data_IF_172206973361
#
_entry.id   IF_172206973361
#
_cell.length_a   1.000
_cell.length_b   1.000
_cell.length_c   1.000
_cell.angle_alpha   90.00
_cell.angle_beta   90.00
_cell.angle_gamma   90.00
#
_symmetry.space_group_name_H-M   'P 1'
#
loop_
_entity.id
_entity.type
_entity.pdbx_description
1 polymer ?
#
# COMPACT_ATOMS: atom_id res chain seq x y z
N UNK A 1 7.81 -51.44 19.05
CA UNK A 1 7.15 -50.38 19.44
C UNK A 1 7.56 -49.41 18.34
N UNK A 2 8.66 -49.23 17.68
CA UNK A 2 8.84 -48.22 16.18
C UNK A 2 8.04 -48.22 15.16
N UNK A 3 7.34 -49.44 14.95
CA UNK A 3 6.26 -49.63 14.17
C UNK A 3 5.16 -49.11 14.24
N UNK A 4 4.76 -48.90 15.57
CA UNK A 4 3.44 -48.22 15.98
C UNK A 4 3.03 -46.93 15.78
N UNK A 5 4.36 -46.23 16.10
CA UNK A 5 4.37 -44.83 15.84
C UNK A 5 4.53 -44.25 14.47
N UNK A 6 4.82 -45.12 13.09
CA UNK A 6 4.91 -44.51 12.17
C UNK A 6 3.43 -44.48 11.50
N UNK A 7 2.46 -45.84 11.89
CA UNK A 7 1.08 -45.53 11.47
C UNK A 7 0.42 -44.08 11.82
N UNK A 8 0.82 -43.92 13.14
CA UNK A 8 0.07 -42.81 13.52
C UNK A 8 0.80 -41.24 12.70
N UNK A 9 2.05 -41.04 12.99
CA UNK A 9 2.86 -40.14 12.16
C UNK A 9 1.70 -40.37 10.36
N UNK A 10 2.39 -41.37 9.96
CA UNK A 10 1.05 -41.24 8.67
C UNK A 10 -0.28 -40.97 8.68
N UNK A 11 -1.17 -41.28 9.51
CA UNK A 11 -2.26 -40.65 9.28
C UNK A 11 -2.72 -39.31 9.66
N UNK A 12 -1.17 -38.78 11.01
CA UNK A 12 -0.90 -37.07 11.03
C UNK A 12 -0.97 -35.99 10.08
N UNK A 13 -0.05 -36.91 9.19
CA UNK A 13 0.49 -36.10 8.13
C UNK A 13 -1.36 -36.50 6.62
N UNK A 14 -1.62 -37.40 6.44
CA UNK A 14 -2.35 -37.37 5.25
C UNK A 14 -3.48 -36.54 6.63
N UNK A 15 -3.82 -36.29 7.37
CA UNK A 15 -4.52 -35.66 7.89
C UNK A 15 -4.44 -34.04 7.57
N UNK A 16 -3.40 -33.87 8.33
CA UNK A 16 -2.65 -32.27 7.78
C UNK A 16 -2.72 -31.72 6.25
N UNK A 17 -2.69 -32.85 5.40
CA UNK A 17 -2.76 -32.89 4.08
C UNK A 17 -4.17 -32.20 3.37
N UNK A 18 -5.07 -32.82 4.06
CA UNK A 18 -6.41 -32.72 3.58
C UNK A 18 -7.00 -31.69 4.30
N UNK A 19 -6.34 -30.93 5.51
CA UNK A 19 -6.49 -30.01 5.76
C UNK A 19 -5.80 -28.67 5.15
N UNK A 20 -4.82 -29.09 4.51
CA UNK A 20 -4.21 -27.82 3.98
C UNK A 20 -5.06 -27.80 2.56
N UNK A 21 -5.45 -29.20 2.04
CA UNK A 21 -5.93 -28.52 1.00
C UNK A 21 -7.73 -28.26 1.04
N UNK A 22 -8.03 -28.30 1.90
CA UNK A 22 -9.51 -27.78 2.09
C UNK A 22 -9.27 -26.06 2.65
N UNK A 23 -7.97 -25.37 3.46
CA UNK A 23 -7.65 -24.50 3.35
C UNK A 23 -7.56 -23.86 2.05
N UNK A 24 -6.70 -24.38 1.53
CA UNK A 24 -6.64 -23.88 -0.04
C UNK A 24 -7.47 -23.45 -1.02
N UNK A 25 -8.42 -24.47 -0.88
CA UNK A 25 -9.94 -24.48 -1.56
C UNK A 25 -10.48 -23.12 -1.33
N UNK A 26 -10.40 -23.19 0.04
CA UNK A 26 -11.38 -21.76 0.64
C UNK A 26 -10.87 -20.88 0.17
N UNK A 27 -9.69 -20.69 0.71
CA UNK A 27 -8.90 -19.16 0.28
C UNK A 27 -9.11 -19.09 -0.78
N UNK A 28 -9.16 -19.33 -2.19
CA UNK A 28 -9.10 -19.84 -3.63
C UNK A 28 -10.66 -18.83 -3.67
N UNK A 29 -11.83 -19.70 -3.20
CA UNK A 29 -13.19 -19.32 -3.34
C UNK A 29 -13.42 -18.01 -2.84
N UNK A 30 -12.56 -17.20 -1.36
CA UNK A 30 -12.84 -16.43 -0.79
C UNK A 30 -12.56 -15.27 -1.91
N UNK A 31 -11.45 -15.60 -2.43
CA UNK A 31 -10.44 -14.57 -3.16
C UNK A 31 -11.09 -14.48 -4.64
N UNK A 32 -11.91 -15.52 -5.33
CA UNK A 32 -12.63 -15.46 -6.67
C UNK A 32 -14.25 -14.57 -6.02
N UNK A 33 -14.68 -14.77 -4.97
CA UNK A 33 -15.87 -14.55 -4.37
C UNK A 33 -15.50 -12.52 -4.42
N UNK A 34 -14.39 -12.60 -3.65
CA UNK A 34 -13.89 -10.83 -3.59
C UNK A 34 -13.16 -9.94 -4.34
N UNK A 35 -12.82 -10.70 -5.33
CA UNK A 35 -12.73 -10.40 -6.71
C UNK A 35 -13.72 -10.07 -8.25
N UNK A 36 -15.08 -11.05 -7.73
CA UNK A 36 -16.25 -10.58 -8.15
C UNK A 36 -16.66 -9.66 -8.04
N UNK A 37 -17.16 -9.13 -6.57
CA UNK A 37 -17.70 -8.18 -5.60
C UNK A 37 -16.87 -6.88 -5.97
N UNK A 38 -15.72 -7.18 -6.30
CA UNK A 38 -14.84 -5.74 -6.50
C UNK A 38 -15.34 -5.26 -8.05
N UNK A 39 -15.36 -6.54 -9.16
CA UNK A 39 -16.14 -5.92 -10.31
C UNK A 39 -17.08 -5.55 -10.16
N UNK A 40 -18.12 -6.08 -9.65
CA UNK A 40 -19.63 -5.79 -9.41
C UNK A 40 -19.35 -4.28 -8.99
N UNK A 41 -18.68 -4.32 -8.11
CA UNK A 41 -18.53 -2.57 -7.88
C UNK A 41 -18.14 -1.93 -8.67
N UNK A 42 -17.07 -1.95 -9.41
CA UNK A 42 -17.00 -0.82 -10.61
C UNK A 42 -17.51 -1.10 -11.54
N UNK A 43 -18.65 -1.90 -11.84
CA UNK A 43 -19.27 -2.07 -12.78
C UNK A 43 -20.34 -0.94 -12.41
N UNK A 44 -20.84 -1.41 -11.46
CA UNK A 44 -22.17 -0.26 -10.50
C UNK A 44 -21.59 1.43 -10.78
N UNK A 45 -20.24 1.28 -10.52
CA UNK A 45 -19.57 2.74 -10.42
C UNK A 45 -19.88 3.41 -12.14
N UNK A 46 -19.35 2.35 -12.93
CA UNK A 46 -19.14 3.04 -13.79
C UNK A 46 -20.39 3.32 -14.74
N UNK A 47 -21.21 2.51 -14.47
CA UNK A 47 -22.43 2.97 -14.68
C UNK A 47 -23.30 3.98 -14.54
N UNK A 48 -22.87 4.37 -13.01
CA UNK A 48 -23.53 5.53 -12.94
C UNK A 48 -22.67 6.12 -13.02
N UNK A 49 -21.65 6.72 -13.42
CA UNK A 49 -21.29 7.94 -13.90
C UNK A 49 -21.43 8.15 -15.23
N UNK A 50 -21.78 7.04 -16.01
CA UNK A 50 -21.79 7.13 -17.50
C UNK A 50 -23.55 7.83 -17.79
N UNK A 51 -24.39 7.08 -16.53
CA UNK A 51 -25.80 7.80 -16.51
C UNK A 51 -25.57 9.62 -15.78
N UNK A 52 -24.90 9.51 -14.94
CA UNK A 52 -24.43 11.42 -14.83
C UNK A 52 -24.32 12.05 -15.55
N UNK A 53 -23.01 11.78 -16.84
CA UNK A 53 -22.55 12.07 -18.18
C UNK A 53 -23.69 12.22 -19.05
N UNK A 54 -24.46 11.23 -19.50
CA UNK A 54 -25.40 11.32 -19.99
C UNK A 54 -26.60 12.42 -19.58
N UNK A 55 -26.95 12.69 -18.26
CA UNK A 55 -27.84 13.38 -18.06
C UNK A 55 -27.11 14.87 -18.12
N UNK A 56 -25.88 14.87 -17.89
CA UNK A 56 -24.79 16.01 -18.30
C UNK A 56 -24.79 16.60 -19.59
N UNK A 57 -24.88 16.00 -20.32
CA UNK A 57 -24.89 16.13 -21.92
C UNK A 57 -26.20 16.63 -22.44
N UNK A 58 -27.69 15.61 -21.92
CA UNK A 58 -28.65 16.14 -21.94
C UNK A 58 -28.66 17.99 -21.82
N UNK A 59 -29.10 18.37 -20.77
CA UNK A 59 -29.16 19.74 -19.99
C UNK A 59 -28.28 20.66 -20.23
N UNK A 60 -26.95 20.57 -20.12
CA UNK A 60 -26.16 21.20 -20.52
C UNK A 60 -26.46 22.29 -21.62
N UNK A 61 -26.00 23.55 -21.45
CA UNK A 61 -26.15 24.76 -22.46
C UNK A 61 -24.81 25.01 -23.00
N UNK A 62 -24.98 25.24 -24.48
CA UNK A 62 -23.48 25.39 -25.24
C UNK A 62 -23.27 26.79 -25.16
N UNK A 63 -24.18 27.56 -24.71
CA UNK A 63 -23.73 28.95 -24.54
C UNK A 63 -23.20 29.44 -23.31
N UNK A 64 -23.58 28.98 -21.96
CA UNK A 64 -22.97 28.30 -20.51
C UNK A 64 -21.40 28.30 -20.70
N UNK A 65 -21.28 26.59 -21.49
CA UNK A 65 -19.96 25.90 -21.71
C UNK A 65 -18.81 27.11 -22.16
N UNK A 66 -19.87 27.85 -23.93
CA UNK A 66 -18.93 28.61 -24.57
C UNK A 66 -18.44 29.67 -23.72
N UNK A 67 -19.08 30.42 -22.61
CA UNK A 67 -18.71 31.59 -21.45
C UNK A 67 -17.65 31.05 -20.87
N UNK A 68 -17.47 30.00 -20.50
CA UNK A 68 -16.78 29.20 -19.29
C UNK A 68 -15.60 28.51 -19.92
N UNK A 69 -15.39 28.05 -20.89
CA UNK A 69 -14.02 28.22 -21.91
C UNK A 69 -13.53 29.32 -21.75
N UNK A 70 -14.31 30.28 -22.35
CA UNK A 70 -13.60 32.22 -22.28
C UNK A 70 -13.25 32.24 -21.07
N UNK A 71 -13.71 31.87 -20.05
CA UNK A 71 -13.50 32.58 -18.50
C UNK A 71 -11.94 32.06 -18.45
N UNK A 72 -11.88 30.94 -18.47
CA UNK A 72 -10.54 30.24 -18.23
C UNK A 72 -9.49 30.09 -19.38
N UNK A 73 -9.97 30.38 -20.77
CA UNK A 73 -8.84 31.42 -21.67
C UNK A 73 -8.11 32.61 -20.92
N UNK A 74 -9.40 33.34 -20.78
CA UNK A 74 -8.88 34.92 -20.17
C UNK A 74 -8.09 34.76 -18.89
N UNK A 75 -8.42 33.91 -18.24
CA UNK A 75 -7.98 34.16 -16.57
C UNK A 75 -6.51 32.75 -16.78
N UNK A 76 -6.50 32.09 -17.35
CA UNK A 76 -5.51 31.11 -17.13
C UNK A 76 -3.96 31.49 -16.50
N UNK A 77 -3.43 32.47 -17.07
CA UNK A 77 -2.34 33.43 -16.32
C UNK A 77 -2.37 32.97 -14.97
N UNK A 78 -3.59 33.89 -13.95
CA UNK A 78 -3.60 33.98 -13.52
C UNK A 78 -3.84 32.53 -12.39
N UNK A 79 -4.47 31.68 -13.15
CA UNK A 79 -5.01 30.20 -12.53
C UNK A 79 -4.17 29.45 -12.09
N UNK A 80 -2.75 29.34 -13.43
CA UNK A 80 -1.66 28.34 -13.40
C UNK A 80 -0.68 29.45 -12.36
N UNK A 81 -0.57 30.59 -12.07
CA UNK A 81 0.32 31.06 -11.56
C UNK A 81 -0.36 30.57 -9.68
N UNK A 82 -1.32 30.79 -9.89
CA UNK A 82 -2.28 30.43 -8.05
C UNK A 82 -1.96 29.17 -7.73
N UNK A 83 -1.88 28.06 -8.83
CA UNK A 83 -2.19 26.88 -8.78
C UNK A 83 -0.43 26.10 -8.62
N UNK A 84 0.25 26.88 -9.19
CA UNK A 84 1.70 26.83 -8.77
C UNK A 84 2.01 26.88 -7.71
N UNK A 85 1.86 28.48 -6.82
CA UNK A 85 2.13 28.52 -5.77
C UNK A 85 1.40 27.39 -4.53
N UNK A 86 0.15 27.37 -4.77
CA UNK A 86 -0.36 26.39 -4.13
C UNK A 86 0.09 24.92 -3.77
N UNK A 87 0.46 24.51 -5.12
CA UNK A 87 1.07 23.18 -5.32
C UNK A 87 2.48 23.45 -4.70
N UNK A 88 3.01 24.01 -4.90
CA UNK A 88 4.63 24.19 -4.80
C UNK A 88 4.48 23.95 -2.46
N UNK A 89 3.64 24.75 -2.07
CA UNK A 89 3.33 25.14 -0.82
C UNK A 89 2.89 23.62 -0.55
N UNK A 90 1.77 23.36 -0.67
CA UNK A 90 1.57 21.33 -1.03
C UNK A 90 2.14 20.62 -0.61
N UNK A 91 2.82 20.61 -1.71
CA UNK A 91 3.77 19.49 -1.44
C UNK A 91 5.13 19.44 -0.39
N UNK A 92 5.72 20.41 -0.11
CA UNK A 92 6.78 20.78 0.53
C UNK A 92 5.75 20.17 2.68
N UNK A 93 4.80 20.70 2.67
CA UNK A 93 4.14 20.09 3.76
C UNK A 93 3.85 18.91 3.50
N UNK A 94 3.48 18.06 2.53
CA UNK A 94 2.58 16.84 2.46
C UNK A 94 4.24 15.92 2.68
N UNK A 95 5.15 16.08 2.00
CA UNK A 95 6.80 15.50 1.70
C UNK A 95 7.24 15.31 3.55
N UNK A 96 6.83 16.33 3.76
CA UNK A 96 7.54 16.08 5.53
C UNK A 96 6.13 15.75 6.60
N UNK A 97 4.74 15.11 5.75
CA UNK A 97 4.25 14.60 6.82
C UNK A 97 4.19 13.19 6.35
N UNK A 98 4.15 12.87 5.05
CA UNK A 98 4.32 11.30 4.85
C UNK A 98 6.15 11.02 5.28
N UNK A 99 7.10 11.26 5.29
CA UNK A 99 8.55 11.36 6.27
C UNK A 99 8.15 10.77 7.29
N UNK A 100 7.24 11.76 8.21
CA UNK A 100 7.43 11.60 9.44
C UNK A 100 5.73 10.40 10.00
N UNK A 101 5.77 10.50 9.20
CA UNK A 101 4.17 9.17 9.31
C UNK A 101 4.96 7.99 9.48
N UNK A 102 5.42 7.45 8.05
CA UNK A 102 5.91 6.37 7.37
C UNK A 102 6.85 5.66 8.14
N UNK A 103 7.74 7.18 8.96
CA UNK A 103 8.93 6.20 10.19
C UNK A 103 8.07 5.94 11.20
N UNK A 104 7.01 6.94 11.36
CA UNK A 104 6.22 6.40 12.76
C UNK A 104 5.59 4.80 12.44
N UNK A 105 4.87 4.48 11.45
CA UNK A 105 4.20 3.77 11.05
C UNK A 105 5.39 2.38 11.26
N UNK A 106 6.85 2.32 10.47
CA UNK A 106 7.89 1.26 10.31
C UNK A 106 8.27 1.34 12.24
N UNK A 107 8.22 1.99 12.69
CA UNK A 107 8.55 1.97 14.11
C UNK A 107 7.69 0.82 14.84
N UNK A 108 6.33 1.48 14.62
CA UNK A 108 5.01 0.83 15.03
C UNK A 108 5.18 -0.49 14.67
N UNK A 109 5.34 -0.90 13.35
CA UNK A 109 5.24 -2.34 12.37
C UNK A 109 6.44 -3.09 13.50
N UNK A 110 7.50 -2.87 13.26
CA UNK A 110 8.84 -3.16 14.08
C UNK A 110 8.48 -3.50 15.62
N UNK A 111 7.86 -2.68 16.27
CA UNK A 111 7.68 -2.59 17.75
C UNK A 111 6.76 -4.09 17.90
N UNK A 112 5.55 -4.01 17.04
CA UNK A 112 4.42 -5.23 17.28
C UNK A 112 4.97 -6.34 16.87
N UNK A 113 6.01 -6.39 15.36
CA UNK A 113 6.37 -7.89 15.25
C UNK A 113 7.29 -8.21 16.38
N UNK A 114 7.83 -7.77 17.34
CA UNK A 114 8.77 -7.95 18.07
C UNK A 114 7.79 -8.53 19.57
N UNK A 115 7.09 -7.64 19.53
CA UNK A 115 6.18 -7.76 21.01
C UNK A 115 5.27 -9.54 20.30
N UNK A 116 4.79 -9.75 19.39
CA UNK A 116 4.07 -11.50 18.75
C UNK A 116 5.19 -12.16 19.31
N UNK A 117 6.34 -11.84 18.59
CA UNK A 117 7.26 -12.81 19.07
C UNK A 117 7.91 -13.74 20.92
N UNK A 118 6.97 -12.80 21.48
CA UNK A 118 7.13 -12.99 23.02
C UNK A 118 5.77 -13.48 23.34
N UNK A 119 4.88 -13.56 22.72
CA UNK A 119 3.39 -14.04 23.27
C UNK A 119 3.31 -15.65 22.99
N UNK A 120 3.91 -15.77 21.14
CA UNK A 120 3.91 -17.29 21.23
C UNK A 120 4.85 -18.24 22.20
N UNK A 121 5.51 -17.51 22.57
CA UNK A 121 6.63 -18.14 23.85
C UNK A 121 5.84 -18.59 24.77
N UNK A 122 5.04 -17.91 25.56
CA UNK A 122 3.99 -18.40 26.21
C UNK A 122 2.85 -19.80 25.94
N UNK A 123 2.44 -19.16 25.09
CA UNK A 123 2.14 -20.37 23.47
C UNK A 123 3.09 -21.74 24.28
N UNK A 124 3.90 -21.78 23.77
CA UNK A 124 4.53 -23.14 23.61
C UNK A 124 5.13 -23.77 25.47
N UNK A 125 5.02 -22.87 26.56
CA UNK A 125 5.31 -23.23 27.96
C UNK A 125 3.73 -24.38 27.88
N UNK A 126 3.00 -24.24 27.55
CA UNK A 126 1.69 -25.23 27.91
C UNK A 126 1.82 -26.44 27.16
N UNK A 127 3.09 -26.22 25.84
CA UNK A 127 3.29 -28.18 25.68
C UNK A 127 4.45 -28.49 26.04
N UNK A 128 4.34 -29.49 27.43
CA UNK A 128 5.19 -30.29 27.70
C UNK A 128 6.72 -30.31 27.63
N UNK A 129 7.62 -29.79 28.12
CA UNK A 129 9.24 -29.57 28.19
C UNK A 129 9.69 -31.36 27.05
N UNK A 130 10.45 -30.46 26.28
CA UNK A 130 11.96 -30.90 25.85
C UNK A 130 12.98 -29.95 26.66
N UNK A 131 14.10 -30.56 27.10
CA UNK A 131 14.80 -29.76 27.63
C UNK A 131 15.77 -29.02 26.68
N UNK A 132 15.30 -27.79 26.52
CA UNK A 132 16.31 -26.00 26.45
C UNK A 132 17.71 -26.45 25.80
N UNK A 133 17.35 -25.61 24.62
CA UNK A 133 18.29 -24.82 24.22
C UNK A 133 18.07 -24.12 23.14
N UNK A 134 16.88 -24.09 22.51
CA UNK A 134 16.74 -23.38 21.33
C UNK A 134 15.34 -22.95 20.74
N UNK A 135 14.09 -21.81 21.69
CA UNK A 135 13.83 -20.98 21.46
C UNK A 135 13.43 -19.86 22.69
N UNK A 136 13.48 -19.88 23.97
CA UNK A 136 13.07 -19.82 25.10
C UNK A 136 14.52 -18.40 25.59
N UNK A 137 15.60 -18.56 24.11
CA UNK A 137 16.22 -17.32 24.23
C UNK A 137 15.96 -16.42 23.26
N UNK A 138 15.00 -16.12 22.29
CA UNK A 138 15.30 -15.76 21.19
C UNK A 138 14.16 -14.79 21.56
N UNK A 139 13.06 -14.53 22.01
CA UNK A 139 12.56 -13.20 22.54
C UNK A 139 13.25 -12.78 23.48
N UNK A 140 13.80 -13.01 24.58
CA UNK A 140 15.00 -12.02 25.58
C UNK A 140 15.71 -11.52 24.19
N UNK A 141 16.28 -12.05 23.09
CA UNK A 141 17.37 -11.61 22.11
C UNK A 141 16.65 -10.63 20.82
N UNK A 142 15.44 -10.60 20.52
CA UNK A 142 14.93 -9.28 20.12
C UNK A 142 13.85 -8.64 21.05
N UNK A 143 13.77 -8.98 22.06
CA UNK A 143 13.72 -7.50 23.28
C UNK A 143 14.45 -6.92 23.40
N UNK A 144 15.82 -7.14 23.28
CA UNK A 144 17.38 -6.31 23.75
C UNK A 144 17.52 -5.44 22.83
N UNK A 145 16.78 -5.59 21.57
CA UNK A 145 16.85 -4.88 20.72
C UNK A 145 15.93 -2.67 20.80
N UNK A 146 15.28 -3.19 22.01
CA UNK A 146 14.69 -2.09 22.27
C UNK A 146 15.40 -1.69 23.41
N UNK A 147 16.50 -1.37 23.78
CA UNK A 147 17.10 -0.51 24.50
C UNK A 147 17.01 -1.52 25.97
N UNK A 148 18.47 -2.10 26.27
CA UNK A 148 19.27 -2.13 27.53
C UNK A 148 20.29 -3.17 27.40
N UNK A 149 21.57 -2.62 27.89
CA UNK A 149 22.95 -3.36 28.18
C UNK A 149 22.36 -4.46 29.15
N UNK A 150 22.95 -5.35 28.90
CA UNK A 150 23.60 -6.53 29.31
C UNK A 150 23.61 -7.87 28.79
N UNK A 151 24.83 -8.56 28.12
CA UNK A 151 25.13 -9.79 27.23
C UNK A 151 25.52 -10.61 28.39
N UNK A 152 24.85 -10.98 29.26
CA UNK A 152 25.04 -12.31 30.19
C UNK A 152 25.38 -13.41 29.61
N UNK A 153 26.49 -13.98 29.17
CA UNK A 153 26.96 -14.81 28.99
C UNK A 153 27.23 -16.46 30.26
N UNK A 154 26.05 -16.47 30.37
CA UNK A 154 26.56 -17.85 31.16
C UNK A 154 27.64 -18.97 30.77
N UNK A 155 28.75 -18.78 30.69
CA UNK A 155 30.04 -19.83 31.00
C UNK A 155 29.55 -20.76 32.16
N UNK A 156 28.45 -22.00 31.70
CA UNK A 156 28.90 -23.14 32.18
C UNK A 156 28.44 -24.11 31.66
N UNK A 157 29.20 -25.05 30.51
CA UNK A 157 28.54 -26.34 30.26
C UNK A 157 28.26 -26.62 28.57
N UNK A 158 29.06 -27.53 27.99
CA UNK A 158 28.44 -27.00 26.31
C UNK A 158 27.61 -28.10 26.06
N UNK A 159 26.70 -26.66 25.70
CA UNK A 159 25.25 -27.48 25.50
C UNK A 159 25.39 -27.25 23.95
N UNK A 160 25.38 -27.68 23.36
CA UNK A 160 25.52 -28.02 21.42
C UNK A 160 24.63 -26.82 21.32
N UNK A 161 24.46 -25.73 20.69
CA UNK A 161 23.43 -24.76 20.47
C UNK A 161 22.87 -25.42 19.05
N UNK A 162 21.34 -26.01 19.62
CA UNK A 162 20.40 -26.42 18.54
C UNK A 162 19.37 -25.27 17.95
N UNK A 163 19.40 -25.01 16.92
CA UNK A 163 18.24 -24.07 16.47
C UNK A 163 17.38 -24.17 15.65
N UNK A 164 16.16 -23.95 15.12
CA UNK A 164 15.06 -24.37 14.20
C UNK A 164 15.03 -23.33 13.08
N UNK A 165 15.99 -24.00 11.92
CA UNK A 165 16.15 -22.89 10.97
C UNK A 165 14.68 -22.33 10.51
N UNK A 166 14.02 -23.44 10.07
CA UNK A 166 12.77 -22.59 9.34
C UNK A 166 11.91 -21.91 10.69
N UNK A 167 11.65 -22.17 11.62
CA UNK A 167 11.18 -21.28 12.41
C UNK A 167 11.55 -19.95 12.84
N UNK A 168 12.86 -19.59 12.54
CA UNK A 168 13.10 -18.60 12.29
C UNK A 168 13.20 -17.48 11.24
N UNK A 169 12.85 -18.28 9.95
CA UNK A 169 12.80 -17.89 8.51
C UNK A 169 11.38 -17.34 8.13
N UNK A 170 10.04 -18.47 9.13
CA UNK A 170 8.67 -18.04 9.09
C UNK A 170 9.11 -16.50 9.96
N UNK A 171 9.13 -16.24 11.09
CA UNK A 171 9.41 -15.44 12.11
C UNK A 171 9.49 -13.98 10.98
N UNK A 172 10.94 -14.11 10.91
CA UNK A 172 11.82 -12.64 9.55
C UNK A 172 10.86 -12.49 8.54
N UNK A 173 9.81 -13.38 7.69
CA UNK A 173 9.31 -13.00 6.91
C UNK A 173 7.90 -12.61 6.97
N UNK A 174 7.24 -12.73 8.33
CA UNK A 174 6.10 -12.45 8.92
C UNK A 174 6.33 -10.94 9.46
N UNK A 175 7.81 -10.38 10.31
CA UNK A 175 8.23 -9.66 10.41
C UNK A 175 8.42 -8.83 9.09
N UNK A 176 8.73 -8.94 8.04
CA UNK A 176 8.71 -8.41 6.71
C UNK A 176 7.54 -7.73 6.33
N UNK A 177 6.65 -9.08 6.10
CA UNK A 177 5.05 -8.91 5.72
C UNK A 177 4.17 -7.88 6.51
N UNK A 178 4.09 -7.96 7.58
CA UNK A 178 4.09 -6.97 8.58
C UNK A 178 4.55 -5.53 8.39
N UNK A 179 5.90 -5.28 8.07
CA UNK A 179 6.40 -4.07 7.92
C UNK A 179 5.92 -3.58 6.72
N UNK A 180 5.95 -4.01 5.70
CA UNK A 180 5.80 -3.55 3.93
C UNK A 180 4.17 -3.72 4.05
N UNK A 181 3.46 -4.58 4.82
CA UNK A 181 1.84 -4.03 4.32
C UNK A 181 2.04 -2.79 5.81
N UNK A 182 2.32 -2.56 6.69
CA UNK A 182 1.81 -1.45 7.06
C UNK A 182 2.13 0.03 6.59
N UNK A 183 3.30 -0.20 5.68
CA UNK A 183 3.97 0.81 5.02
C UNK A 183 3.42 1.07 3.78
N UNK A 184 2.58 0.44 3.22
CA UNK A 184 1.94 0.42 2.10
C UNK A 184 0.90 0.83 2.29
N UNK A 185 0.02 0.57 3.70
CA UNK A 185 -1.58 1.31 3.87
C UNK A 185 -1.58 2.41 4.66
N UNK A 186 -0.10 2.40 4.77
CA UNK A 186 0.02 4.31 5.24
C UNK A 186 0.34 4.77 4.44
N UNK A 187 1.28 4.18 2.83
CA UNK A 187 1.47 5.10 1.86
C UNK A 187 0.01 5.56 1.02
N UNK A 188 -0.79 4.66 1.16
CA UNK A 188 -1.92 4.43 -0.07
C UNK A 188 -2.52 5.39 0.63
N UNK A 189 -2.90 5.37 2.39
CA UNK A 189 -4.23 6.55 2.66
C UNK A 189 -3.45 7.47 2.39
N UNK A 190 -1.69 8.04 2.61
CA UNK A 190 -1.44 9.44 2.04
C UNK A 190 -2.14 9.68 0.32
N UNK A 191 -1.57 8.76 -0.57
CA UNK A 191 -2.41 9.33 -1.61
C UNK A 191 -4.29 9.70 -1.94
N UNK A 192 -4.68 9.25 -0.88
CA UNK A 192 -6.01 9.33 -1.07
C UNK A 192 -6.01 10.94 -0.17
N UNK A 193 -5.34 10.98 0.78
CA UNK A 193 -5.39 12.41 1.48
C UNK A 193 -4.97 13.74 0.79
N UNK A 194 -3.41 13.21 0.14
CA UNK A 194 -3.09 14.08 -0.91
C UNK A 194 -3.76 14.31 -2.17
N UNK A 195 -4.63 14.05 -2.73
CA UNK A 195 -5.50 13.68 -3.58
C UNK A 195 -6.54 14.50 -3.24
N UNK A 196 -7.46 14.43 -1.81
CA UNK A 196 -8.90 15.47 -1.68
C UNK A 196 -7.89 16.34 -1.10
N UNK A 197 -7.43 16.54 -0.37
CA UNK A 197 -6.64 18.20 -0.35
C UNK A 197 -6.03 18.73 -0.79
N UNK A 198 -5.26 18.49 -1.74
CA UNK A 198 -4.79 19.17 -2.94
C UNK A 198 -6.22 19.62 -3.64
N UNK A 199 -6.88 19.00 -4.23
CA UNK A 199 -8.02 19.48 -5.00
C UNK A 199 -8.82 20.49 -4.09
N UNK A 200 -8.88 20.10 -2.95
CA UNK A 200 -9.57 21.18 -2.33
C UNK A 200 -9.04 22.80 -1.90
N UNK A 201 -7.52 22.66 -2.05
CA UNK A 201 -7.10 23.99 -1.74
C UNK A 201 -7.48 24.47 -3.08
N UNK A 202 -7.20 23.90 -4.50
CA UNK A 202 -6.72 24.41 -6.10
C UNK A 202 -8.60 24.67 -6.02
N UNK A 203 -9.32 24.06 -5.83
CA UNK A 203 -10.42 24.77 -6.00
C UNK A 203 -10.41 25.75 -5.42
N UNK A 204 -10.64 26.12 -4.01
CA UNK A 204 -10.62 27.52 -3.69
C UNK A 204 -10.03 28.28 -4.13
N UNK A 205 -8.47 27.79 -4.32
CA UNK A 205 -7.95 29.66 -5.34
C UNK A 205 -8.92 29.26 -6.57
N UNK A 206 -9.48 28.61 -7.26
CA UNK A 206 -10.07 28.65 -8.80
C UNK A 206 -11.29 29.63 -8.36
N UNK A 207 -12.02 29.32 -7.25
CA UNK A 207 -13.57 30.24 -6.89
C UNK A 207 -12.49 31.74 -6.36
N UNK A 208 -11.63 31.99 -5.86
CA UNK A 208 -11.29 33.12 -5.88
C UNK A 208 -10.91 34.23 -7.16
N UNK A 209 -10.44 33.42 -8.36
CA UNK A 209 -10.15 33.92 -9.91
C UNK A 209 -11.36 33.95 -10.48
N UNK A 210 -12.63 32.74 -10.15
CA UNK A 210 -13.62 32.47 -11.01
C UNK A 210 -14.54 32.34 -10.40
N UNK A 211 -15.74 33.32 -10.90
CA UNK A 211 -17.14 33.30 -10.55
C UNK A 211 -17.17 31.79 -10.41
N UNK A 212 -18.87 31.45 -9.39
CA UNK A 212 -18.58 30.18 -9.16
C UNK A 212 -19.62 29.69 -10.37
N UNK A 213 -20.75 30.60 -11.15
CA UNK A 213 -21.27 30.21 -12.41
C UNK A 213 -20.82 30.12 -13.49
N UNK A 214 -19.35 30.63 -13.42
CA UNK A 214 -18.86 30.52 -14.38
C UNK A 214 -17.38 28.89 -14.22
N UNK A 215 -17.73 28.26 -13.28
CA UNK A 215 -16.99 26.91 -12.83
C UNK A 215 -18.04 25.68 -13.52
N UNK A 216 -17.34 24.78 -14.62
CA UNK A 216 -17.47 23.32 -14.40
C UNK A 216 -16.87 22.68 -12.60
N UNK A 217 -17.57 22.42 -12.14
CA UNK A 217 -16.76 21.75 -11.22
C UNK A 217 -16.79 20.00 -12.11
N UNK A 218 -17.52 19.96 -12.34
CA UNK A 218 -17.08 17.72 -12.69
C UNK A 218 -16.21 17.99 -13.81
N UNK A 219 -15.89 19.07 -14.94
CA UNK A 219 -14.30 19.10 -15.69
C UNK A 219 -13.64 19.62 -14.93
N UNK A 220 -13.45 20.58 -13.95
CA UNK A 220 -12.20 20.61 -13.07
C UNK A 220 -11.81 19.42 -12.30
N UNK A 221 -12.83 18.89 -11.92
CA UNK A 221 -12.55 17.47 -10.92
C UNK A 221 -11.80 16.77 -11.63
N UNK A 222 -12.26 16.57 -12.48
CA UNK A 222 -12.03 15.58 -13.74
C UNK A 222 -10.28 15.58 -13.94
N UNK A 223 -9.70 16.95 -14.39
CA UNK A 223 -8.53 17.41 -15.02
C UNK A 223 -7.93 17.30 -13.75
N UNK A 224 -8.14 17.82 -12.54
CA UNK A 224 -7.34 17.84 -11.64
C UNK A 224 -6.87 16.01 -11.10
N UNK A 225 -7.96 15.48 -11.35
CA UNK A 225 -7.79 14.32 -10.86
C UNK A 225 -7.28 13.27 -12.16
N UNK A 226 -6.81 13.62 -12.94
CA UNK A 226 -6.70 13.10 -14.05
C UNK A 226 -4.99 13.51 -14.33
N UNK A 227 -4.72 14.61 -13.69
CA UNK A 227 -2.99 15.18 -13.17
C UNK A 227 -2.48 14.05 -11.95
N UNK A 228 -3.11 14.38 -10.83
CA UNK A 228 -3.46 13.27 -9.70
C UNK A 228 -3.05 12.04 -9.76
N UNK A 229 -3.92 11.70 -10.93
CA UNK A 229 -3.74 9.67 -11.01
C UNK A 229 -2.30 9.63 -11.95
N UNK A 230 -1.96 10.50 -12.51
CA UNK A 230 -0.35 9.98 -13.17
C UNK A 230 0.37 9.96 -12.38
N UNK A 231 0.44 10.64 -11.05
CA UNK A 231 1.54 9.80 -10.34
C UNK A 231 1.55 8.79 -9.34
N UNK A 232 3.09 8.04 -9.91
CA UNK A 232 3.08 7.04 -9.55
C UNK A 232 3.22 6.94 -7.55
N UNK A 233 2.44 6.58 -6.68
CA UNK A 233 3.09 6.70 -5.34
C UNK A 233 3.47 4.82 -5.37
N UNK A 234 5.10 4.22 -5.52
CA UNK A 234 5.50 2.88 -5.33
C UNK A 234 5.09 2.51 -3.80
N UNK A 235 4.95 0.73 -4.19
CA UNK A 235 4.80 0.13 -2.90
C UNK A 235 6.54 -0.09 -2.47
N UNK A 236 6.49 -0.40 -1.02
CA UNK A 236 7.86 -1.07 -0.35
C UNK A 236 7.57 -2.58 -0.53
N UNK A 237 8.11 -3.25 -0.80
CA UNK A 237 8.75 -4.35 -1.10
C UNK A 237 9.72 -5.19 -0.78
N UNK A 238 9.58 -6.23 0.57
CA UNK A 238 10.73 -6.94 1.78
C UNK A 238 10.69 -8.42 1.66
N UNK A 239 10.19 -8.59 0.15
CA UNK A 239 10.39 -9.86 -0.33
C UNK A 239 11.49 -10.32 -0.64
N UNK A 240 11.69 -11.66 -0.46
CA UNK A 240 13.57 -12.04 -0.84
C UNK A 240 14.19 -11.19 -0.07
N UNK A 241 14.06 -10.05 0.85
CA UNK A 241 15.37 -9.25 1.52
C UNK A 241 16.17 -9.96 2.46
N UNK A 242 16.02 -11.36 2.82
CA UNK A 242 16.88 -11.85 3.66
C UNK A 242 17.96 -12.40 3.39
N UNK A 243 19.25 -12.33 3.75
CA UNK A 243 20.62 -12.59 3.31
C UNK A 243 20.78 -14.19 3.09
N UNK A 244 21.44 -14.33 1.74
CA UNK A 244 21.93 -15.74 1.79
C UNK A 244 22.13 -16.32 2.98
N UNK A 245 22.82 -15.89 3.71
CA UNK A 245 23.47 -16.44 4.89
C UNK A 245 22.36 -17.50 6.13
N UNK A 246 21.02 -16.65 6.02
CA UNK A 246 19.71 -16.96 6.35
C UNK A 246 18.62 -17.53 5.62
N UNK A 247 18.06 -17.33 4.28
CA UNK A 247 17.55 -17.95 4.02
C UNK A 247 17.55 -19.21 3.34
N UNK A 248 18.85 -19.38 3.02
CA UNK A 248 18.93 -20.98 2.37
C UNK A 248 19.18 -22.21 3.97
N UNK A 249 19.17 -21.90 4.55
CA UNK A 249 19.45 -22.82 5.88
C UNK A 249 17.72 -23.33 6.57
N UNK A 250 17.86 -24.39 6.71
CA UNK A 250 16.32 -25.65 7.36
C UNK A 250 16.73 -26.55 8.00
N UNK A 251 15.95 -27.20 8.73
CA UNK A 251 16.18 -28.40 9.57
C UNK A 251 16.84 -27.66 10.79
N UNK A 252 17.14 -28.38 11.51
CA UNK A 252 17.66 -28.18 13.08
C UNK A 252 19.20 -28.37 12.90
N UNK A 253 19.79 -26.78 12.76
CA UNK A 253 21.57 -26.75 12.94
C UNK A 253 21.80 -27.03 14.60
N UNK A 254 23.36 -27.49 14.64
CA UNK A 254 23.83 -27.82 15.75
C UNK A 254 25.48 -27.16 15.69
N UNK A 255 25.71 -27.16 16.97
CA UNK A 255 27.06 -26.58 17.65
C UNK A 255 27.53 -25.18 16.75
N UNK A 256 28.53 -25.13 15.74
CA UNK A 256 28.64 -24.02 15.41
C UNK A 256 28.11 -23.26 13.64
N UNK A 257 27.25 -24.25 13.22
CA UNK A 257 26.41 -24.11 12.35
C UNK A 257 25.60 -23.05 12.94
N UNK A 258 24.90 -23.40 14.20
CA UNK A 258 23.93 -22.99 14.65
C UNK A 258 24.39 -21.50 15.11
N UNK A 259 25.80 -21.67 15.92
CA UNK A 259 26.37 -20.79 16.19
C UNK A 259 26.18 -19.19 15.03
N UNK A 260 26.96 -19.86 14.14
CA UNK A 260 26.62 -18.70 12.59
C UNK A 260 25.94 -18.36 12.32
N UNK A 261 24.61 -19.36 12.35
CA UNK A 261 23.09 -18.37 11.89
C UNK A 261 22.61 -17.61 12.79
N UNK A 262 22.89 -17.98 13.98
CA UNK A 262 22.08 -17.22 15.07
C UNK A 262 22.75 -16.01 15.06
N UNK A 263 24.27 -15.50 14.96
CA UNK A 263 25.11 -14.70 14.57
C UNK A 263 24.49 -13.54 13.33
N UNK A 264 24.03 -14.23 12.38
CA UNK A 264 23.94 -13.89 10.98
C UNK A 264 22.33 -12.85 11.22
N UNK A 265 21.42 -13.98 12.02
CA UNK A 265 20.59 -13.18 12.34
C UNK A 265 20.05 -12.02 12.93
N UNK A 266 21.12 -12.36 14.08
CA UNK A 266 21.04 -11.12 15.20
C UNK A 266 21.93 -9.46 14.28
N UNK A 267 22.89 -9.72 13.58
CA UNK A 267 23.14 -8.60 12.90
C UNK A 267 21.91 -8.22 11.92
N UNK A 268 21.42 -9.17 11.38
CA UNK A 268 20.31 -8.78 10.38
C UNK A 268 19.03 -7.91 11.04
N UNK A 269 18.48 -8.41 12.35
CA UNK A 269 17.52 -8.05 12.56
C UNK A 269 17.98 -6.59 13.37
N UNK A 270 19.05 -6.24 14.02
CA UNK A 270 19.60 -5.23 14.12
C UNK A 270 19.81 -4.00 13.12
N UNK A 271 20.20 -4.27 12.08
CA UNK A 271 20.59 -3.52 11.33
C UNK A 271 19.05 -3.18 10.54
N UNK A 272 17.79 -4.27 10.28
CA UNK A 272 16.50 -3.79 9.95
C UNK A 272 16.19 -2.40 10.05
N UNK A 273 15.98 -2.22 11.10
CA UNK A 273 14.96 -0.75 10.98
C UNK A 273 16.20 0.26 10.61
N UNK A 274 17.41 0.33 10.31
CA UNK A 274 18.28 1.03 10.22
C UNK A 274 18.21 1.10 8.48
N UNK A 275 17.98 -0.05 7.77
CA UNK A 275 18.02 -0.37 6.40
C UNK A 275 16.31 0.15 6.46
N UNK A 276 15.20 -0.58 6.43
CA UNK A 276 13.88 0.03 6.25
C UNK A 276 13.77 1.98 6.39
N UNK A 277 14.51 2.22 7.06
CA UNK A 277 14.56 3.51 7.30
C UNK A 277 15.17 4.19 6.17
N UNK A 278 16.29 3.55 5.75
CA UNK A 278 16.78 4.38 4.51
C UNK A 278 15.77 4.17 3.29
N UNK A 279 15.07 2.89 3.47
CA UNK A 279 13.93 2.36 2.15
C UNK A 279 13.00 3.83 2.50
N UNK A 280 12.20 4.23 3.44
CA UNK A 280 11.39 5.30 3.64
C UNK A 280 11.54 6.10 3.03
N UNK A 281 13.44 6.52 3.70
CA UNK A 281 14.13 7.96 2.53
C UNK A 281 14.03 7.63 1.25
N UNK A 282 14.46 7.12 0.71
CA UNK A 282 14.63 6.73 -0.39
C UNK A 282 12.83 6.62 -1.52
N UNK A 283 12.55 6.15 -0.71
CA UNK A 283 10.86 6.13 -1.21
C UNK A 283 10.38 7.69 -1.10
N UNK A 284 10.64 8.65 -0.21
CA UNK A 284 10.06 9.94 0.10
C UNK A 284 10.82 10.79 -0.79
N UNK A 285 11.96 10.79 -1.22
CA UNK A 285 12.90 11.34 -1.93
C UNK A 285 12.54 11.42 -3.57
N UNK A 286 12.02 9.84 -3.61
CA UNK A 286 11.70 9.64 -5.50
C UNK A 286 10.20 10.42 -5.33
N UNK A 287 9.41 9.91 -4.44
CA UNK A 287 8.32 10.72 -4.67
C UNK A 287 8.25 12.18 -4.87
N UNK A 288 8.95 13.10 -3.63
CA UNK A 288 9.29 14.34 -4.18
C UNK A 288 9.83 14.59 -5.55
N UNK A 289 10.96 13.88 -5.97
CA UNK A 289 11.47 14.24 -7.17
C UNK A 289 10.19 13.92 -8.12
N UNK A 290 9.28 13.01 -8.17
CA UNK A 290 7.95 12.96 -8.86
C UNK A 290 7.34 13.96 -9.01
N UNK A 291 6.78 14.66 -7.94
CA UNK A 291 6.03 15.59 -7.34
C UNK A 291 6.42 17.00 -8.04
N UNK A 292 7.81 17.26 -8.17
CA UNK A 292 8.37 18.41 -8.09
C UNK A 292 8.63 18.16 -9.50
N UNK A 293 8.61 17.50 -10.13
CA UNK A 293 8.90 17.50 -12.07
C UNK A 293 7.57 17.88 -12.76
N UNK A 294 6.79 17.47 -11.83
CA UNK A 294 5.17 17.47 -12.38
C UNK A 294 4.62 19.32 -13.00
N UNK A 295 4.20 19.25 -13.89
CA UNK A 295 3.88 20.50 -14.55
C UNK A 295 1.92 20.68 -13.90
N UNK A 296 1.60 20.54 -12.75
CA UNK A 296 0.70 20.23 -12.40
C UNK A 296 0.13 21.55 -12.59
N UNK A 297 -0.08 22.88 -12.40
CA UNK A 297 -0.87 23.67 -12.99
C UNK A 297 -0.94 23.77 -14.24
N UNK A 298 -0.41 23.33 -15.43
CA UNK A 298 -0.08 23.65 -17.04
C UNK A 298 -1.24 22.61 -16.91
N UNK A 299 -0.65 21.22 -16.84
CA UNK A 299 -1.11 20.12 -17.35
C UNK A 299 -2.58 20.32 -16.75
N UNK A 300 -3.21 20.61 -15.47
CA UNK A 300 -4.62 20.73 -14.86
C UNK A 300 -4.61 21.83 -16.10
N UNK A 301 -5.03 22.74 -16.29
CA UNK A 301 -5.27 23.72 -17.42
C UNK A 301 -5.35 23.11 -18.78
N UNK A 302 -4.84 22.47 -18.90
CA UNK A 302 -4.93 21.81 -20.63
C UNK A 302 -5.77 20.58 -20.21
N UNK A 303 -5.62 19.65 -18.84
CA UNK A 303 -7.08 18.96 -19.16
C UNK A 303 -7.95 19.43 -19.00
N UNK A 304 -8.63 20.68 -18.39
CA UNK A 304 -9.76 21.40 -18.31
C UNK A 304 -10.11 22.05 -19.72
N UNK A 305 -8.94 22.72 -20.81
CA UNK A 305 -9.41 23.05 -21.73
C UNK A 305 -9.65 21.56 -22.78
N UNK A 306 -9.45 20.45 -22.65
CA UNK A 306 -9.84 19.30 -23.62
C UNK A 306 -11.15 18.96 -22.50
N UNK A 307 -11.36 18.49 -21.46
CA UNK A 307 -12.17 18.21 -20.86
C UNK A 307 -13.78 19.30 -21.66
N UNK A 308 -13.29 20.85 -21.16
CA UNK A 308 -14.41 21.79 -21.84
C UNK A 308 -14.61 21.60 -23.69
N UNK A 309 -13.78 21.76 -24.11
CA UNK A 309 -13.82 21.02 -25.55
C UNK A 309 -14.36 20.45 -25.62
N UNK A 310 -14.68 18.78 -25.10
CA UNK A 310 -15.12 17.58 -25.37
C UNK A 310 -16.71 17.95 -24.53
N UNK A 311 -16.89 18.07 -23.64
CA UNK A 311 -18.31 18.69 -23.39
C UNK A 311 -18.56 19.73 -24.14
N UNK A 312 -18.08 20.81 -25.20
CA UNK A 312 -18.96 21.48 -26.01
C UNK A 312 -18.93 21.01 -27.20
N UNK A 313 -18.47 19.84 -27.72
CA UNK A 313 -18.35 19.11 -29.17
C UNK A 313 -19.37 17.47 -28.91
N UNK A 314 -19.68 17.41 -27.40
CA UNK A 314 -20.84 16.16 -27.07
C UNK A 314 -22.58 17.12 -27.31
N UNK A 315 -22.24 18.12 -26.74
CA UNK A 315 -23.56 19.10 -26.45
C UNK A 315 -24.08 19.48 -27.89
N UNK A 316 -22.94 20.06 -28.75
CA UNK A 316 -23.49 20.18 -29.77
C UNK A 316 -23.67 19.26 -30.96
N UNK A 317 -23.49 17.93 -30.39
CA UNK A 317 -23.50 16.81 -31.08
C UNK A 317 -25.02 16.00 -30.34
N UNK A 318 -25.89 16.57 -29.56
CA UNK A 318 -26.38 15.65 -28.33
C UNK A 318 -26.90 14.71 -28.62
N UNK A 319 -27.58 14.30 -30.25
CA UNK A 319 -27.98 13.50 -29.96
C UNK A 319 -27.40 12.10 -29.94
N UNK A 320 -26.17 12.47 -31.45
CA UNK A 320 -24.92 11.51 -31.25
C UNK A 320 -24.57 10.92 -29.60
N UNK A 321 -23.80 11.81 -29.61
CA UNK A 321 -22.96 11.50 -27.94
C UNK A 321 -24.17 11.04 -27.04
N UNK A 322 -25.51 11.05 -26.77
CA UNK A 322 -26.45 10.33 -25.87
C UNK A 322 -26.53 8.87 -26.22
N UNK A 323 -26.62 8.88 -27.82
CA UNK A 323 -27.15 7.41 -28.45
C UNK A 323 -25.35 6.58 -28.17
N UNK A 324 -24.41 7.21 -28.09
CA UNK A 324 -23.37 6.53 -27.86
C UNK A 324 -22.70 6.19 -26.15
N UNK A 325 -23.18 6.92 -25.44
CA UNK A 325 -23.66 6.76 -24.00
C UNK A 325 -24.31 5.61 -23.64
N UNK A 326 -25.60 5.37 -24.19
CA UNK A 326 -26.19 4.64 -24.35
C UNK A 326 -26.14 3.17 -24.78
N UNK A 327 -25.56 3.57 -25.66
CA UNK A 327 -24.37 2.02 -26.47
C UNK A 327 -23.54 1.55 -25.18
N UNK A 328 -22.81 2.41 -24.28
CA UNK A 328 -21.82 1.81 -23.32
C UNK A 328 -22.39 1.10 -21.87
N UNK A 329 -23.47 2.11 -21.51
CA UNK A 329 -24.59 1.75 -20.54
C UNK A 329 -25.10 0.20 -21.09
N UNK A 330 -25.20 0.21 -21.91
CA UNK A 330 -26.26 -1.27 -22.54
C UNK A 330 -25.26 -2.50 -22.35
N UNK A 331 -23.75 -2.20 -23.16
CA UNK A 331 -22.83 -3.03 -23.23
C UNK A 331 -22.43 -3.34 -21.59
N UNK A 332 -22.44 -2.34 -20.53
CA UNK A 332 -22.06 -2.49 -19.02
C UNK A 332 -22.79 -3.36 -18.30
N UNK A 333 -24.43 -3.34 -18.53
CA UNK A 333 -25.49 -3.72 -18.00
C UNK A 333 -25.28 -5.00 -18.17
N UNK A 334 -24.88 -5.91 -19.66
CA UNK A 334 -24.62 -7.07 -20.46
C UNK A 334 -23.54 -7.81 -19.65
N UNK A 335 -22.34 -7.05 -18.85
CA UNK A 335 -21.57 -7.77 -18.09
C UNK A 335 -21.45 -7.87 -16.96
N UNK A 336 -22.82 -7.20 -16.18
CA UNK A 336 -23.46 -7.04 -14.83
C UNK A 336 -24.34 -8.10 -14.71
#
# INVERSE_FOLDING_TARGET
MLLSNMGAIKERLEKAAKEKEKIISQRLQDYAESQANNLHSLIAQLLQDLEEEKKRVKNADISAIKEQIKAYEKLSGNIEMKFREVYAEFILHFINNIRVGLNETLTKAIRTASASAREEEEEEHYIERVKQGGLGGWARWLGSVVGEKDWGYNEVERTRATIKAGAVLDYLTEMHERCENALNDSANSFKVVFKKELYAKVFSQLREIISDDLIDEVAFQKSVMAVLDSIEFKEFDYTDKLPSEIRGKTGFLKGDEANAFIQSVGNYVRNFESEAKKDVKGYIQGLREALERQNFASDTLQKLKENMQDLQHQVQNKEQSIAQLDAKIKALKEIQ
#
